data_IF_839485769344
#
_entry.id   IF_839485769344
#
_cell.length_a   1.000
_cell.length_b   1.000
_cell.length_c   1.000
_cell.angle_alpha   90.00
_cell.angle_beta   90.00
_cell.angle_gamma   90.00
#
_symmetry.space_group_name_H-M   'P 1'
#
loop_
_entity.id
_entity.type
_entity.pdbx_description
1 polymer ?
#
# COMPACT_ATOMS: atom_id res chain seq x y z
N UNK A 1 8.90 -0.36 -13.98
CA UNK A 1 7.55 -1.14 -13.20
C UNK A 1 7.39 -0.11 -12.64
N UNK A 2 6.05 0.02 -12.11
CA UNK A 2 5.28 0.74 -11.75
C UNK A 2 4.63 0.18 -10.00
N UNK A 3 5.32 0.21 -8.91
CA UNK A 3 5.10 -0.41 -7.85
C UNK A 3 4.29 0.36 -6.96
N UNK A 4 3.91 0.11 -5.59
CA UNK A 4 2.66 1.31 -5.06
C UNK A 4 3.20 0.65 -3.79
N UNK A 5 3.92 0.79 -2.86
CA UNK A 5 3.92 0.59 -1.38
C UNK A 5 3.08 1.49 -0.33
N UNK A 6 2.29 0.19 0.50
CA UNK A 6 1.55 1.23 1.55
C UNK A 6 2.05 1.17 2.81
N UNK A 7 2.78 2.32 3.30
CA UNK A 7 3.21 2.62 4.31
C UNK A 7 2.42 3.10 5.61
N UNK A 8 2.88 2.53 7.02
CA UNK A 8 1.81 2.92 8.16
C UNK A 8 3.09 4.01 8.73
N UNK A 9 3.01 5.30 8.66
CA UNK A 9 3.18 6.19 9.53
C UNK A 9 3.45 5.85 10.93
N UNK A 10 2.60 5.33 11.61
CA UNK A 10 2.30 4.88 13.14
C UNK A 10 2.97 4.05 13.25
N UNK A 11 2.67 2.71 12.57
CA UNK A 11 3.85 1.38 12.77
C UNK A 11 5.34 1.66 12.43
N UNK A 12 5.48 2.84 11.94
CA UNK A 12 6.20 2.85 11.03
C UNK A 12 7.16 1.87 10.65
N UNK A 13 6.58 1.12 9.64
CA UNK A 13 6.20 -0.13 8.87
C UNK A 13 5.87 -0.14 7.87
N UNK A 14 6.50 -0.69 6.53
CA UNK A 14 5.80 -1.34 5.37
C UNK A 14 4.40 -2.07 5.56
N UNK A 15 3.29 -2.15 5.27
CA UNK A 15 2.19 -2.81 5.29
C UNK A 15 2.01 -3.85 4.10
N UNK A 16 2.14 -3.27 3.26
CA UNK A 16 2.16 -4.21 1.35
C UNK A 16 2.75 -3.30 0.61
N UNK A 17 3.71 -4.22 -0.14
CA UNK A 17 3.69 -3.55 -1.69
C UNK A 17 3.15 -4.61 -2.47
N UNK A 18 3.10 -3.91 -3.85
CA UNK A 18 2.36 -4.16 -4.99
C UNK A 18 2.59 -3.51 -6.33
N UNK A 19 2.33 -4.76 -7.24
CA UNK A 19 2.71 -3.90 -8.37
C UNK A 19 1.48 -3.85 -9.79
N UNK A 20 1.36 -2.75 -9.81
CA UNK A 20 0.03 -2.06 -10.63
C UNK A 20 0.08 -2.99 -11.75
N UNK A 21 1.42 -3.29 -12.43
CA UNK A 21 1.21 -3.75 -13.54
C UNK A 21 0.45 -5.44 -13.78
N UNK A 22 0.21 -5.99 -12.81
CA UNK A 22 0.33 -7.10 -12.60
C UNK A 22 -0.84 -7.59 -11.26
N UNK A 23 -1.45 -6.60 -10.69
CA UNK A 23 -2.21 -6.84 -9.68
C UNK A 23 -3.56 -6.15 -10.46
N UNK A 24 -4.74 -6.45 -10.62
CA UNK A 24 -5.87 -5.70 -11.08
C UNK A 24 -6.48 -5.26 -9.49
N UNK A 25 -7.14 -4.41 -10.28
CA UNK A 25 -7.92 -3.23 -8.93
C UNK A 25 -8.85 -4.09 -7.96
N UNK A 26 -9.26 -5.15 -8.23
CA UNK A 26 -10.35 -5.67 -7.32
C UNK A 26 -9.60 -6.58 -6.28
N UNK A 27 -8.18 -7.45 -6.20
CA UNK A 27 -7.29 -7.31 -5.55
C UNK A 27 -6.31 -6.28 -4.97
N UNK A 28 -6.27 -5.04 -5.36
CA UNK A 28 -6.21 -3.82 -4.97
C UNK A 28 -6.77 -3.25 -4.13
N UNK A 29 -8.30 -3.28 -3.93
CA UNK A 29 -8.79 -2.68 -3.00
C UNK A 29 -9.22 -3.65 -2.00
N UNK A 30 -9.31 -4.92 -2.11
CA UNK A 30 -9.39 -5.65 -1.02
C UNK A 30 -8.01 -5.59 0.09
N UNK A 31 -6.86 -5.35 -0.63
CA UNK A 31 -5.76 -4.88 0.26
C UNK A 31 -5.92 -3.74 0.79
N UNK A 32 -6.11 -2.69 0.26
CA UNK A 32 -6.48 -1.42 0.96
C UNK A 32 -7.28 -1.70 1.84
N UNK A 33 -8.70 -2.03 1.48
CA UNK A 33 -10.10 -2.25 2.38
C UNK A 33 -9.32 -2.95 3.97
N UNK A 34 -8.55 -4.77 3.51
CA UNK A 34 -8.23 -4.62 4.94
C UNK A 34 -7.18 -3.87 5.62
N UNK A 35 -6.26 -2.75 5.25
CA UNK A 35 -5.53 -2.45 5.58
C UNK A 35 -6.49 -0.80 6.28
N UNK A 36 -7.23 -0.30 5.50
CA UNK A 36 -8.16 0.18 6.25
C UNK A 36 -8.74 -0.48 7.42
N UNK A 37 -9.19 -1.03 7.38
CA UNK A 37 -9.74 -2.17 9.01
C UNK A 37 -8.77 -1.98 10.05
N UNK A 38 -7.88 -2.13 9.82
CA UNK A 38 -6.68 -2.95 10.73
C UNK A 38 -6.02 -2.09 11.02
N UNK A 39 -5.81 -0.87 10.44
CA UNK A 39 -4.87 0.50 10.63
C UNK A 39 -5.71 1.53 10.96
N UNK A 40 -6.26 2.26 9.68
CA UNK A 40 -7.00 3.53 9.84
C UNK A 40 -8.23 3.08 10.90
N UNK A 41 -9.22 2.51 11.38
CA UNK A 41 -10.01 2.29 12.00
C UNK A 41 -9.77 2.59 13.73
N UNK A 42 -8.06 2.00 13.93
CA UNK A 42 -7.08 2.56 14.97
C UNK A 42 -6.95 3.71 14.95
N UNK A 43 -7.55 4.82 13.88
CA UNK A 43 -6.83 5.84 13.75
C UNK A 43 -5.33 6.26 13.26
N UNK A 44 -4.65 4.89 12.96
CA UNK A 44 -3.42 4.98 12.34
C UNK A 44 -3.17 5.70 11.27
N UNK A 45 -2.48 6.86 10.66
CA UNK A 45 -2.03 7.28 9.34
C UNK A 45 -1.21 6.30 8.67
N UNK A 46 -1.69 6.01 7.41
CA UNK A 46 -1.37 5.12 6.54
C UNK A 46 -0.92 6.37 5.53
N UNK A 47 -0.27 5.92 4.31
CA UNK A 47 0.44 6.80 3.09
C UNK A 47 0.82 5.73 2.10
N UNK A 48 0.00 6.45 1.17
CA UNK A 48 0.68 4.86 -0.01
C UNK A 48 1.63 5.75 -1.35
N UNK A 49 2.51 5.02 -1.31
CA UNK A 49 4.14 5.53 -1.89
C UNK A 49 3.94 5.04 -3.04
N UNK A 50 3.98 5.99 -4.46
CA UNK A 50 3.92 5.12 -5.79
C UNK A 50 5.80 5.42 -5.71
N UNK A 51 6.80 4.06 -5.84
CA UNK A 51 7.69 4.24 -6.52
C UNK A 51 7.88 3.78 -7.95
N UNK A 52 8.18 4.41 -8.68
CA UNK A 52 8.52 4.17 -9.85
C UNK A 52 9.85 3.74 -9.85
N UNK A 53 10.06 2.07 -10.24
CA UNK A 53 11.05 1.71 -10.24
C UNK A 53 12.38 2.54 -11.28
N UNK A 54 13.23 3.19 -10.88
CA UNK A 54 13.86 3.90 -11.52
C UNK A 54 14.65 2.61 -11.76
N UNK A 55 15.21 2.70 -13.15
CA UNK A 55 15.50 1.75 -14.33
C UNK A 55 16.85 2.78 -14.16
N UNK A 56 18.03 2.43 -13.50
CA UNK A 56 19.35 2.81 -13.63
C UNK A 56 20.08 1.68 -13.66
#
# INVERSE_FOLDING_TARGET
>A
MEFREIYCDNCKKVLARYNVKYYSEDVVDGLIQTIHVTHTRGGHHVKIHKKKSETG
#
